data_IF_156344238134
#
_entry.id   IF_156344238134
#
_cell.length_a   1.000
_cell.length_b   1.000
_cell.length_c   1.000
_cell.angle_alpha   90.00
_cell.angle_beta   90.00
_cell.angle_gamma   90.00
#
_symmetry.space_group_name_H-M   'P 1'
#
loop_
_entity.id
_entity.type
_entity.pdbx_description
1 polymer ?
#
# COMPACT_ATOMS: atom_id res chain seq x y z
N UNK A 1 34.32 -23.47 -31.92
CA UNK A 1 32.49 -24.13 -32.17
C UNK A 1 32.53 -25.29 -31.01
N UNK A 2 31.66 -24.06 -30.01
CA UNK A 2 31.16 -24.52 -29.06
C UNK A 2 29.28 -24.67 -29.08
N UNK A 3 29.01 -25.89 -28.49
CA UNK A 3 27.60 -25.99 -28.73
C UNK A 3 27.01 -25.13 -27.81
N UNK A 4 26.33 -24.67 -28.18
CA UNK A 4 24.75 -23.88 -27.79
C UNK A 4 23.31 -24.83 -26.70
N UNK A 5 23.54 -24.84 -25.40
CA UNK A 5 22.84 -25.75 -24.73
C UNK A 5 21.48 -24.59 -24.67
N UNK A 6 20.60 -24.50 -25.23
CA UNK A 6 18.83 -24.23 -25.15
C UNK A 6 18.30 -24.82 -23.73
N UNK A 7 17.99 -24.09 -23.03
CA UNK A 7 17.32 -24.02 -21.81
C UNK A 7 15.86 -23.45 -22.12
N UNK A 8 14.59 -23.88 -22.91
CA UNK A 8 13.82 -23.73 -22.79
C UNK A 8 13.29 -24.44 -22.04
N UNK A 9 11.98 -23.99 -21.40
CA UNK A 9 10.65 -24.04 -20.66
C UNK A 9 11.15 -25.00 -19.38
N UNK A 10 10.87 -24.73 -18.09
CA UNK A 10 10.47 -25.25 -16.70
C UNK A 10 9.76 -23.90 -16.45
N UNK A 11 8.47 -23.81 -15.55
CA UNK A 11 7.39 -24.46 -15.42
C UNK A 11 6.58 -23.78 -14.49
N UNK A 12 5.54 -23.64 -14.55
CA UNK A 12 4.54 -22.47 -13.80
C UNK A 12 4.02 -23.37 -12.57
N UNK A 13 4.53 -23.65 -11.23
CA UNK A 13 3.92 -24.34 -10.13
C UNK A 13 3.32 -23.41 -9.38
N UNK A 14 2.37 -22.97 -9.22
CA UNK A 14 1.71 -22.32 -8.46
C UNK A 14 1.20 -23.31 -7.22
N UNK A 15 1.95 -23.37 -6.05
CA UNK A 15 1.40 -24.13 -4.60
C UNK A 15 0.57 -22.91 -3.67
N UNK A 16 -0.87 -23.46 -3.83
CA UNK A 16 -1.59 -22.85 -2.91
C UNK A 16 -1.54 -23.72 -1.46
N UNK A 17 -1.24 -23.07 -0.69
CA UNK A 17 -1.56 -23.39 0.77
C UNK A 17 -2.50 -22.35 1.57
N UNK A 18 -3.79 -23.09 1.37
CA UNK A 18 -4.79 -22.71 2.62
C UNK A 18 -4.67 -23.22 3.90
N UNK A 19 -4.77 -22.04 5.03
CA UNK A 19 -4.72 -22.28 6.41
C UNK A 19 -5.89 -21.74 6.50
N UNK A 20 -6.99 -22.23 6.72
CA UNK A 20 -8.11 -22.05 7.28
C UNK A 20 -8.07 -21.98 8.84
N UNK A 21 -8.27 -20.72 9.74
CA UNK A 21 -8.33 -20.87 11.36
C UNK A 21 -9.61 -20.39 10.94
N UNK A 22 -10.56 -21.50 11.73
CA UNK A 22 -12.24 -22.05 12.46
C UNK A 22 -11.60 -20.79 13.74
N UNK A 23 -12.29 -19.95 13.81
CA UNK A 23 -12.72 -19.40 15.11
C UNK A 23 -14.36 -19.48 15.57
N UNK A 24 -14.42 -20.52 16.35
CA UNK A 24 -15.99 -20.51 16.64
C UNK A 24 -16.56 -19.49 17.94
N UNK A 25 -17.31 -19.23 17.49
CA UNK A 25 -18.81 -18.54 18.14
C UNK A 25 -18.94 -19.54 19.55
N UNK A 26 -18.68 -18.75 20.88
CA UNK A 26 -20.32 -19.22 22.09
C UNK A 26 -19.92 -18.34 23.29
N UNK A 27 -21.03 -17.63 23.44
CA UNK A 27 -21.09 -16.73 24.40
C UNK A 27 -22.47 -15.70 24.33
N UNK A 28 -23.36 -16.53 24.22
CA UNK A 28 -24.77 -15.68 24.88
C UNK A 28 -24.82 -15.75 26.36
N UNK A 29 -25.15 -14.23 26.91
CA UNK A 29 -25.66 -14.66 28.02
C UNK A 29 -26.39 -13.52 28.01
N UNK A 30 -27.53 -13.56 28.34
CA UNK A 30 -29.06 -12.56 28.76
C UNK A 30 -29.16 -12.46 29.79
N UNK A 31 -29.96 -11.41 30.38
CA UNK A 31 -31.00 -11.36 30.97
C UNK A 31 -30.65 -10.95 32.82
N UNK A 32 -30.44 -10.22 33.27
CA UNK A 32 -31.72 -9.68 34.40
C UNK A 32 -31.08 -8.53 35.35
N UNK A 33 -32.42 -7.33 35.30
CA UNK A 33 -32.22 -6.24 36.27
C UNK A 33 -32.00 -6.27 37.67
N UNK A 34 -31.31 -5.71 38.68
CA UNK A 34 -32.16 -4.94 39.40
C UNK A 34 -31.44 -3.58 39.87
N UNK A 35 -32.20 -2.89 40.45
CA UNK A 35 -32.28 -1.08 40.96
C UNK A 35 -31.50 -1.05 42.39
N UNK A 36 -30.99 -0.42 42.31
CA UNK A 36 -30.62 0.68 43.58
C UNK A 36 -29.24 2.05 43.33
N UNK A 37 -29.97 2.98 42.98
CA UNK A 37 -29.80 3.94 43.53
C UNK A 37 -28.32 4.82 44.42
N UNK A 38 -28.18 5.59 44.05
CA UNK A 38 -28.46 7.22 44.23
C UNK A 38 -27.40 8.36 44.36
N UNK A 39 -27.74 9.56 43.89
CA UNK A 39 -26.63 10.66 43.69
C UNK A 39 -25.64 10.87 42.65
N UNK A 40 -26.51 12.26 42.36
CA UNK A 40 -26.75 13.61 42.75
C UNK A 40 -27.33 14.29 41.66
N UNK A 41 -27.85 15.01 40.79
CA UNK A 41 -28.72 16.23 40.99
C UNK A 41 -27.82 17.52 40.47
N UNK A 42 -28.50 17.90 39.71
CA UNK A 42 -28.38 19.06 39.25
C UNK A 42 -28.83 19.62 37.43
N UNK A 43 -29.93 19.63 36.74
CA UNK A 43 -30.47 20.99 36.37
C UNK A 43 -30.11 21.64 35.25
N UNK A 44 -30.16 21.89 33.98
CA UNK A 44 -31.80 22.24 33.39
C UNK A 44 -32.37 21.89 32.16
N UNK A 45 -33.62 21.67 32.22
CA UNK A 45 -34.40 21.27 31.05
C UNK A 45 -34.36 22.47 30.38
N UNK A 46 -34.19 22.37 28.80
CA UNK A 46 -34.32 23.25 27.74
C UNK A 46 -35.23 22.31 26.69
N UNK A 47 -36.49 22.22 26.56
CA UNK A 47 -36.60 21.20 25.37
C UNK A 47 -37.69 22.76 24.61
N UNK A 48 -37.33 22.83 23.39
CA UNK A 48 -37.59 23.45 22.12
C UNK A 48 -37.33 23.05 20.62
N UNK A 49 -38.40 22.42 19.93
CA UNK A 49 -39.06 21.63 18.70
C UNK A 49 -37.96 21.93 17.98
N UNK A 50 -37.88 20.33 17.28
CA UNK A 50 -37.57 20.22 15.68
C UNK A 50 -38.09 21.12 14.70
N UNK A 51 -37.80 21.20 13.62
CA UNK A 51 -38.16 21.43 12.42
C UNK A 51 -38.23 20.39 12.03
N UNK A 52 -39.09 19.44 11.77
CA UNK A 52 -39.22 18.03 10.76
C UNK A 52 -38.34 18.20 9.05
N UNK A 53 -37.16 17.91 9.29
CA UNK A 53 -36.82 17.61 7.59
C UNK A 53 -35.92 16.21 7.49
N UNK A 54 -36.93 15.22 6.70
CA UNK A 54 -36.85 13.94 6.09
C UNK A 54 -35.14 14.12 5.22
N UNK A 55 -34.49 14.06 6.40
CA UNK A 55 -33.11 13.50 5.11
C UNK A 55 -32.85 12.09 5.52
N UNK A 56 -32.76 11.85 4.68
CA UNK A 56 -32.41 9.72 4.32
C UNK A 56 -31.43 9.88 5.23
N UNK A 57 -31.39 9.20 6.02
CA UNK A 57 -30.14 8.67 7.02
C UNK A 57 -29.56 7.49 5.84
N UNK A 58 -28.37 8.76 5.46
CA UNK A 58 -27.39 7.74 4.76
C UNK A 58 -26.52 6.96 5.54
N UNK A 59 -26.53 5.41 5.92
CA UNK A 59 -25.76 4.58 6.50
C UNK A 59 -24.54 5.50 7.42
N UNK A 60 -24.13 5.38 8.45
CA UNK A 60 -22.96 6.15 8.72
C UNK A 60 -21.89 5.21 8.66
N UNK A 61 -22.05 3.95 8.54
CA UNK A 61 -20.98 3.07 8.61
C UNK A 61 -20.03 2.63 7.16
N UNK A 62 -20.83 3.70 6.03
CA UNK A 62 -20.45 3.71 4.56
C UNK A 62 -19.93 4.75 3.84
N UNK A 63 -19.58 5.77 4.69
CA UNK A 63 -18.77 6.68 4.39
C UNK A 63 -17.01 6.36 4.47
N UNK A 64 -16.37 5.90 4.28
CA UNK A 64 -14.97 5.76 3.74
C UNK A 64 -14.56 7.07 3.75
N UNK A 65 -13.60 7.49 4.75
CA UNK A 65 -13.08 8.53 4.68
C UNK A 65 -12.49 9.40 3.54
N UNK A 66 -13.09 10.03 3.00
CA UNK A 66 -12.26 10.86 1.81
C UNK A 66 -10.75 11.27 2.25
N UNK A 67 -10.15 10.33 1.63
CA UNK A 67 -8.94 10.55 2.22
C UNK A 67 -8.25 11.69 1.37
N UNK A 68 -7.87 12.87 2.24
CA UNK A 68 -7.67 13.75 1.24
C UNK A 68 -5.93 14.39 1.65
N UNK A 69 -5.73 14.58 0.84
CA UNK A 69 -3.88 14.88 0.71
C UNK A 69 -4.17 16.38 1.72
N UNK A 70 -2.94 15.65 2.49
CA UNK A 70 -2.27 17.40 3.56
C UNK A 70 -2.24 18.72 3.18
N UNK A 71 -1.97 18.44 1.39
CA UNK A 71 -1.81 19.66 1.18
C UNK A 71 -2.31 20.19 -0.19
N UNK A 72 -1.83 20.85 -0.67
CA UNK A 72 -2.35 21.53 -2.35
C UNK A 72 -1.38 20.66 -3.28
N UNK A 73 0.36 20.31 -2.70
CA UNK A 73 1.29 19.94 -3.41
C UNK A 73 1.14 18.35 -3.65
N UNK A 74 0.50 17.79 -2.70
CA UNK A 74 0.89 16.57 -2.43
C UNK A 74 -0.49 15.95 -3.07
N UNK A 75 -1.42 17.11 -3.24
CA UNK A 75 -3.14 16.54 -4.38
C UNK A 75 -2.82 16.73 -5.29
N UNK A 76 -1.89 17.86 -6.00
CA UNK A 76 -1.29 17.59 -7.47
C UNK A 76 -0.76 16.43 -7.84
N UNK A 77 0.56 16.24 -7.01
CA UNK A 77 0.98 14.94 -6.89
C UNK A 77 -0.05 13.57 -7.21
N UNK A 78 -0.68 13.37 -6.33
CA UNK A 78 -1.57 12.18 -6.29
C UNK A 78 -2.67 12.00 -7.24
N UNK A 79 -3.61 13.49 -7.81
CA UNK A 79 -3.90 13.66 -8.75
C UNK A 79 -3.00 13.28 -10.55
N UNK A 80 -2.13 13.84 -10.47
CA UNK A 80 -1.30 13.54 -11.68
C UNK A 80 -0.81 11.63 -11.97
N UNK A 81 -0.63 11.51 -10.46
CA UNK A 81 -0.32 9.79 -10.39
C UNK A 81 -1.43 9.11 -10.86
N UNK A 82 -3.01 9.41 -10.16
CA UNK A 82 -4.16 8.57 -10.37
C UNK A 82 -4.55 8.45 -12.03
N UNK A 83 -4.26 10.48 -12.79
CA UNK A 83 -4.54 9.88 -14.22
C UNK A 83 -3.68 9.55 -14.75
N UNK A 84 -2.61 9.41 -14.78
CA UNK A 84 -1.73 8.60 -15.51
C UNK A 84 -1.95 6.82 -15.58
N UNK A 85 -2.16 6.19 -14.13
CA UNK A 85 -2.70 5.44 -13.88
C UNK A 85 -3.77 4.84 -14.95
N UNK A 86 -4.97 6.36 -14.53
CA UNK A 86 -5.88 5.88 -15.13
C UNK A 86 -6.10 5.76 -16.98
N UNK A 87 -5.33 6.69 -16.93
CA UNK A 87 -4.94 6.76 -18.94
C UNK A 87 -3.67 6.22 -19.69
N UNK A 88 -2.69 5.87 -19.04
CA UNK A 88 -1.82 5.29 -19.58
C UNK A 88 -1.93 3.56 -20.35
N UNK A 89 -1.50 3.26 -21.18
CA UNK A 89 -1.42 2.48 -21.48
C UNK A 89 -0.88 1.39 -20.13
N UNK A 90 0.50 1.86 -19.50
CA UNK A 90 0.94 0.80 -18.94
C UNK A 90 0.17 0.72 -17.48
N UNK A 91 -0.59 1.76 -17.51
CA UNK A 91 -1.23 1.99 -15.91
C UNK A 91 -2.71 0.83 -16.04
N UNK A 92 -2.90 0.76 -17.47
CA UNK A 92 -4.25 0.06 -18.11
C UNK A 92 -3.72 -1.56 -17.95
N UNK A 93 -2.88 -1.85 -17.96
CA UNK A 93 -2.06 -3.01 -18.04
C UNK A 93 -1.74 -3.06 -15.98
N UNK A 94 -1.21 -2.32 -15.33
CA UNK A 94 -1.47 -2.37 -13.94
C UNK A 94 -2.97 -2.82 -13.41
N UNK A 95 -3.60 -2.18 -13.76
CA UNK A 95 -5.01 -2.33 -13.18
C UNK A 95 -5.65 -3.95 -13.60
N UNK A 96 -5.28 -4.14 -14.59
CA UNK A 96 -5.73 -5.61 -15.09
C UNK A 96 -5.36 -6.54 -14.12
N UNK A 97 -3.45 -6.18 -13.64
CA UNK A 97 -3.14 -7.40 -12.80
C UNK A 97 -3.60 -7.30 -11.14
N UNK A 98 -4.03 -6.47 -11.24
CA UNK A 98 -4.52 -6.16 -10.05
C UNK A 98 -6.18 -6.77 -10.04
N UNK A 99 -7.14 -6.66 -10.93
CA UNK A 99 -7.89 -7.20 -11.16
C UNK A 99 -7.98 -9.30 -11.10
N UNK A 100 -6.81 -9.39 -12.06
CA UNK A 100 -5.90 -10.97 -11.76
C UNK A 100 -5.69 -11.42 -10.68
N UNK A 101 -5.49 -10.61 -9.78
CA UNK A 101 -5.05 -11.17 -8.08
C UNK A 101 -3.22 -11.51 -8.24
N UNK A 102 -2.59 -10.78 -9.47
CA UNK A 102 -1.63 -11.37 -9.88
C UNK A 102 -0.40 -10.43 -9.56
N UNK A 103 1.05 -10.69 -8.55
CA UNK A 103 2.22 -9.63 -8.30
C UNK A 103 2.15 -8.75 -8.95
N UNK A 104 1.42 -7.31 -7.99
CA UNK A 104 1.86 -6.34 -9.26
C UNK A 104 3.15 -5.70 -9.33
N UNK A 105 3.47 -6.01 -8.44
CA UNK A 105 5.46 -5.21 -7.90
C UNK A 105 6.37 -4.85 -9.13
N UNK A 106 6.51 -5.77 -10.22
CA UNK A 106 7.04 -5.57 -11.77
C UNK A 106 6.51 -4.45 -12.37
N UNK A 107 5.23 -4.43 -12.87
CA UNK A 107 4.39 -3.33 -13.46
C UNK A 107 4.15 -1.89 -12.99
N UNK A 108 4.04 -2.76 -11.59
CA UNK A 108 4.02 -1.26 -11.01
C UNK A 108 4.98 -0.22 -10.92
N UNK A 109 6.35 -1.05 -10.65
CA UNK A 109 7.70 -0.61 -10.99
C UNK A 109 7.99 0.30 -11.79
N UNK A 110 7.64 -0.56 -13.03
CA UNK A 110 7.64 0.09 -14.29
C UNK A 110 6.80 1.22 -14.48
N UNK A 111 5.80 1.40 -14.34
CA UNK A 111 4.50 2.42 -13.90
C UNK A 111 5.44 3.69 -13.20
N UNK A 112 5.42 3.25 -12.63
CA UNK A 112 6.07 4.14 -11.54
C UNK A 112 7.14 5.23 -12.23
N UNK A 113 7.95 4.15 -12.53
CA UNK A 113 9.66 4.67 -13.68
C UNK A 113 8.78 5.66 -14.57
N UNK A 114 7.96 5.03 -15.38
CA UNK A 114 7.27 6.02 -16.63
C UNK A 114 6.89 7.03 -16.16
N UNK A 115 6.00 7.30 -14.89
CA UNK A 115 5.81 7.98 -14.62
C UNK A 115 6.38 9.51 -13.93
N UNK A 116 7.58 8.88 -13.16
CA UNK A 116 8.95 10.25 -12.86
C UNK A 116 9.52 10.28 -14.50
N UNK A 117 9.50 9.44 -15.06
CA UNK A 117 10.18 9.71 -16.59
C UNK A 117 9.08 10.98 -17.16
N UNK A 118 8.07 10.74 -17.53
CA UNK A 118 7.22 11.69 -18.39
C UNK A 118 7.09 13.07 -17.82
N UNK A 119 6.59 13.01 -15.90
CA UNK A 119 6.21 14.34 -15.62
C UNK A 119 7.23 14.72 -14.86
N UNK A 120 8.47 14.48 -14.66
CA UNK A 120 9.97 15.03 -14.14
C UNK A 120 9.82 16.28 -14.07
N UNK A 121 9.84 17.22 -14.95
CA UNK A 121 10.16 18.25 -14.95
C UNK A 121 8.59 19.23 -14.09
N UNK A 122 7.68 18.60 -14.36
CA UNK A 122 6.21 19.06 -13.78
C UNK A 122 6.47 19.09 -12.22
N UNK A 123 6.64 17.65 -11.88
CA UNK A 123 7.00 17.20 -10.24
C UNK A 123 8.23 17.98 -9.92
N UNK A 124 9.16 18.43 -10.44
CA UNK A 124 10.20 19.07 -10.22
C UNK A 124 9.80 20.30 -9.48
N UNK A 125 8.83 20.88 -10.39
CA UNK A 125 8.17 22.86 -10.23
C UNK A 125 7.52 22.17 -8.63
N UNK A 126 6.63 21.30 -8.83
CA UNK A 126 6.14 21.14 -7.03
C UNK A 126 6.87 20.83 -6.30
N UNK A 127 7.95 20.47 -6.58
CA UNK A 127 8.79 20.09 -5.42
C UNK A 127 9.67 21.55 -4.74
N UNK A 128 10.15 22.38 -5.79
CA UNK A 128 10.92 22.96 -5.32
C UNK A 128 9.88 24.21 -4.44
N UNK A 129 8.44 24.64 -4.96
CA UNK A 129 7.61 25.35 -4.31
C UNK A 129 6.74 24.43 -2.88
N UNK A 130 7.11 23.15 -2.65
CA UNK A 130 6.55 23.25 -1.63
C UNK A 130 7.29 21.53 -0.64
N UNK A 131 7.67 21.78 0.50
CA UNK A 131 7.90 20.78 1.47
C UNK A 131 7.51 19.04 0.89
N UNK A 132 6.13 19.19 1.35
CA UNK A 132 5.88 18.02 1.47
C UNK A 132 5.58 17.46 -0.05
N UNK A 133 5.77 18.43 -0.92
CA UNK A 133 5.56 17.51 -2.27
C UNK A 133 7.01 17.47 -2.92
N UNK A 134 7.64 18.25 -2.01
CA UNK A 134 9.65 17.70 -2.59
C UNK A 134 9.49 16.16 -1.64
N UNK A 135 9.04 15.67 -0.69
CA UNK A 135 9.41 14.68 0.28
C UNK A 135 8.68 13.88 -0.31
N UNK A 136 7.28 13.92 -1.05
CA UNK A 136 6.35 13.14 -1.73
C UNK A 136 7.65 12.12 -2.86
N UNK A 137 8.01 13.15 -3.82
CA UNK A 137 8.96 12.41 -4.74
C UNK A 137 10.04 12.20 -4.81
N UNK A 138 10.58 12.88 -3.90
CA UNK A 138 11.98 11.91 -2.85
C UNK A 138 11.38 10.49 -2.98
N UNK A 139 10.64 10.25 -2.07
CA UNK A 139 9.74 8.77 -1.57
C UNK A 139 9.34 7.92 -2.68
N UNK A 140 9.13 8.50 -3.43
CA UNK A 140 8.30 7.94 -4.80
C UNK A 140 9.48 7.51 -6.00
N UNK A 141 10.68 8.07 -5.48
CA UNK A 141 12.16 7.96 -6.44
C UNK A 141 12.49 6.77 -5.47
N UNK A 142 12.92 7.00 -4.34
CA UNK A 142 13.58 5.74 -3.44
C UNK A 142 13.08 4.75 -3.42
N UNK A 143 11.50 4.58 -3.09
CA UNK A 143 10.44 3.46 -3.59
C UNK A 143 10.83 2.64 -4.79
N UNK A 144 11.07 3.37 -6.06
CA UNK A 144 10.65 2.92 -7.18
C UNK A 144 12.17 2.37 -7.64
N UNK A 145 13.62 2.91 -7.20
CA UNK A 145 14.80 2.62 -7.18
C UNK A 145 15.10 1.40 -6.44
N UNK A 146 14.12 1.48 -5.33
CA UNK A 146 14.81 -0.04 -4.56
C UNK A 146 14.38 -1.40 -5.12
N UNK A 147 12.84 -0.88 -5.79
CA UNK A 147 11.94 -1.91 -6.12
C UNK A 147 12.71 -2.49 -8.04
N UNK A 148 13.30 -1.29 -8.49
CA UNK A 148 14.29 -1.77 -9.62
C UNK A 148 15.39 -2.39 -9.40
N UNK A 149 16.28 -2.47 -8.11
CA UNK A 149 17.22 -2.98 -7.78
C UNK A 149 16.80 -4.15 -7.19
N UNK A 150 15.86 -4.73 -6.45
CA UNK A 150 15.28 -5.91 -6.16
C UNK A 150 15.23 -6.93 -7.14
N UNK A 151 14.39 -6.19 -7.80
CA UNK A 151 13.66 -6.96 -8.81
C UNK A 151 14.49 -7.49 -10.43
N UNK A 152 15.63 -6.75 -10.56
CA UNK A 152 16.65 -6.57 -11.73
C UNK A 152 17.50 -7.87 -10.89
N UNK A 153 17.77 -8.46 -9.65
CA UNK A 153 18.70 -8.83 -8.83
C UNK A 153 20.27 -8.20 -8.43
N UNK A 154 20.02 -6.76 -8.78
CA UNK A 154 21.07 -6.03 -8.39
C UNK A 154 21.33 -6.06 -7.36
N UNK A 155 20.15 -6.25 -5.81
CA UNK A 155 20.16 -6.00 -4.71
C UNK A 155 19.64 -7.59 -4.44
N UNK A 156 20.66 -8.33 -4.24
CA UNK A 156 19.64 -9.98 -3.63
C UNK A 156 19.49 -10.08 -1.98
N UNK A 157 18.61 -10.60 -1.80
CA UNK A 157 18.05 -10.84 -0.70
C UNK A 157 19.24 -11.53 0.85
N UNK A 158 19.63 -12.38 0.30
CA UNK A 158 21.12 -12.72 0.95
C UNK A 158 22.36 -12.74 0.24
N UNK A 159 22.94 -12.67 1.07
CA UNK A 159 24.65 -12.13 1.01
C UNK A 159 25.60 -13.22 -0.08
N UNK A 160 25.36 -14.55 0.17
CA UNK A 160 25.02 -15.74 -0.37
C UNK A 160 24.32 -16.39 -0.63
N UNK A 161 23.50 -16.80 -1.65
CA UNK A 161 22.25 -17.49 -2.56
C UNK A 161 22.57 -18.82 -1.69
N UNK A 162 23.71 -19.66 -2.50
CA UNK A 162 23.92 -20.51 -2.58
C UNK A 162 23.79 -21.03 -0.68
N UNK A 163 24.46 -20.74 -0.35
CA UNK A 163 24.81 -20.73 1.38
C UNK A 163 23.01 -20.71 2.19
N UNK A 164 22.58 -19.85 1.57
CA UNK A 164 21.20 -19.23 1.90
C UNK A 164 20.03 -20.52 1.98
N UNK A 165 20.28 -20.86 0.68
CA UNK A 165 19.42 -22.30 0.11
C UNK A 165 20.10 -23.51 1.26
N UNK A 166 21.56 -23.65 1.31
CA UNK A 166 21.48 -24.86 2.74
C UNK A 166 21.27 -24.78 3.72
N UNK A 167 21.23 -23.21 4.07
CA UNK A 167 20.95 -22.96 5.54
C UNK A 167 19.85 -23.20 5.68
N UNK A 168 18.48 -23.39 4.57
CA UNK A 168 17.07 -23.03 4.81
C UNK A 168 17.20 -24.74 4.81
N UNK A 169 17.94 -25.88 4.17
CA UNK A 169 17.38 -26.77 4.13
C UNK A 169 17.85 -27.43 5.12
N UNK A 170 18.73 -27.02 5.85
CA UNK A 170 19.31 -27.85 7.17
C UNK A 170 18.68 -26.72 8.79
N UNK A 171 17.44 -26.26 7.90
CA UNK A 171 16.71 -25.94 9.06
C UNK A 171 17.31 -24.62 10.03
N UNK A 172 18.31 -24.22 9.72
CA UNK A 172 19.27 -22.69 10.18
C UNK A 172 18.49 -21.43 9.61
N UNK A 173 18.77 -20.72 10.11
CA UNK A 173 18.29 -19.07 9.51
C UNK A 173 19.63 -18.61 8.72
N UNK A 174 19.11 -18.30 7.48
CA UNK A 174 20.28 -17.66 5.72
C UNK A 174 20.76 -16.02 6.56
N UNK A 175 21.67 -16.04 6.19
CA UNK A 175 22.54 -14.68 6.32
C UNK A 175 21.70 -13.89 5.30
N UNK A 176 20.92 -12.85 6.00
CA UNK A 176 20.57 -11.70 5.18
C UNK A 176 21.56 -10.83 4.60
N UNK A 177 21.39 -9.93 3.43
CA UNK A 177 22.17 -8.99 2.97
C UNK A 177 21.67 -7.76 3.53
N UNK A 178 22.87 -6.89 4.12
CA UNK A 178 22.52 -5.79 5.24
C UNK A 178 22.20 -5.26 4.03
N UNK A 179 22.64 -4.43 2.53
CA UNK A 179 22.12 -4.03 2.42
C UNK A 179 20.78 -3.85 1.67
N UNK A 180 20.28 -4.83 1.68
CA UNK A 180 18.75 -5.27 1.40
C UNK A 180 18.07 -4.89 2.58
N UNK A 181 18.48 -5.31 3.67
CA UNK A 181 17.47 -5.22 5.13
C UNK A 181 17.38 -3.38 5.30
N UNK A 182 18.85 -2.93 5.13
CA UNK A 182 18.40 -1.00 4.51
C UNK A 182 17.50 -0.78 3.63
N UNK A 183 17.78 -1.30 2.54
CA UNK A 183 16.83 -0.95 1.27
C UNK A 183 15.49 -1.47 1.74
N UNK A 184 15.13 -1.87 2.46
CA UNK A 184 13.74 -2.81 2.81
C UNK A 184 12.86 -1.97 4.01
N UNK A 185 14.01 -1.31 4.52
CA UNK A 185 13.98 0.22 6.42
C UNK A 185 13.54 1.29 4.88
N UNK A 186 14.52 1.75 4.00
CA UNK A 186 14.24 2.65 3.41
C UNK A 186 13.04 2.78 2.24
N UNK A 187 12.43 1.84 2.09
CA UNK A 187 11.21 1.44 1.43
C UNK A 187 10.03 1.73 2.43
N UNK A 188 10.12 0.96 2.95
CA UNK A 188 8.96 0.71 4.27
C UNK A 188 9.02 2.37 4.36
N UNK A 189 10.20 3.49 4.91
CA UNK A 189 9.63 4.43 5.74
C UNK A 189 9.24 5.56 3.90
N UNK A 190 9.82 4.94 2.88
CA UNK A 190 9.17 6.01 1.36
C UNK A 190 7.85 5.68 1.07
N UNK A 191 7.28 4.32 1.47
CA UNK A 191 5.76 4.32 1.53
C UNK A 191 5.18 5.00 2.58
N UNK A 192 5.42 5.28 4.20
CA UNK A 192 4.93 5.82 4.90
C UNK A 192 4.63 7.25 4.74
N UNK A 193 5.60 7.70 3.72
CA UNK A 193 5.48 9.42 3.11
C UNK A 193 4.37 9.27 2.18
N UNK A 194 4.60 8.00 1.41
CA UNK A 194 3.65 8.37 0.20
C UNK A 194 2.14 7.86 0.62
N UNK A 195 1.76 7.27 1.36
CA UNK A 195 0.54 6.72 2.25
C UNK A 195 -0.17 8.49 3.02
N UNK A 196 1.06 9.04 3.90
CA UNK A 196 0.62 10.22 3.96
C UNK A 196 0.12 11.29 3.14
N UNK A 197 1.07 11.48 1.87
CA UNK A 197 1.12 12.52 1.13
C UNK A 197 0.00 12.17 0.00
N UNK A 198 -0.03 10.65 -0.59
CA UNK A 198 -0.95 10.75 -1.68
C UNK A 198 -2.00 10.00 -1.63
N UNK A 199 -3.12 10.31 -1.08
CA UNK A 199 -4.37 9.33 -0.97
C UNK A 199 -4.68 8.46 -1.17
N UNK A 200 -4.39 8.20 -2.84
CA UNK A 200 -4.68 7.25 -3.92
C UNK A 200 -3.38 5.84 -4.17
N UNK A 201 -2.48 6.46 -3.10
CA UNK A 201 -1.77 5.50 -3.36
C UNK A 201 -1.04 4.18 -2.85
N UNK A 202 -1.12 3.25 -2.96
CA UNK A 202 -0.55 2.37 -4.05
C UNK A 202 -1.68 2.21 -4.76
N UNK A 203 -2.85 2.23 -4.45
CA UNK A 203 -4.06 1.64 -4.79
C UNK A 203 -5.02 3.13 -5.85
N UNK A 204 -4.63 2.84 -6.85
CA UNK A 204 -5.41 3.69 -8.13
C UNK A 204 -6.19 2.90 -8.54
N UNK A 205 -7.12 2.08 -9.69
CA UNK A 205 -8.24 2.11 -8.42
C UNK A 205 -8.39 0.50 -8.42
#
# INVERSE_FOLDING_TARGET
MGKEYSLRRMGKIRAALCVALIVSLTGIGACAGNTADREKQGGETSVSREPNVKRKAKDPFLVMPEKHAPNKACAKIDAMLSDFVSGSAIGKEYRAFIEKGTDTREIWSKAAREFLRQYGEKLKHIAEADKNGASALHALRVYTEIDEKIISGKLPEFEDGAKAEEDIKQGREPQQNPQYVKAVADQDSARATLTRCLPHWPVVF
#
